data_IF_662508106951
#
_entry.id   IF_662508106951
#
_cell.length_a   1.000
_cell.length_b   1.000
_cell.length_c   1.000
_cell.angle_alpha   90.00
_cell.angle_beta   90.00
_cell.angle_gamma   90.00
#
_symmetry.space_group_name_H-M   'P 1'
#
loop_
_entity.id
_entity.type
_entity.pdbx_description
1 polymer ?
#
# COMPACT_ATOMS: atom_id res chain seq x y z
N UNK A 1 4.86 -12.96 10.09
CA UNK A 1 3.76 -12.61 10.41
C UNK A 1 4.24 -11.28 9.53
N UNK A 2 2.90 -10.97 8.66
CA UNK A 2 3.03 -9.88 7.97
C UNK A 2 2.99 -8.47 8.05
N UNK A 3 4.00 -7.52 8.26
CA UNK A 3 3.72 -6.14 8.81
C UNK A 3 2.49 -5.69 8.16
N UNK A 4 1.76 -5.56 8.84
CA UNK A 4 0.72 -4.53 8.52
C UNK A 4 0.94 -2.95 8.54
N UNK A 5 0.75 -2.62 7.69
CA UNK A 5 1.03 -0.83 7.65
C UNK A 5 -0.25 -0.10 7.25
N UNK A 6 -0.24 1.55 8.19
CA UNK A 6 -1.18 1.99 8.12
C UNK A 6 -1.29 2.62 6.71
N UNK A 7 -2.34 3.61 6.16
CA UNK A 7 -2.01 4.63 4.77
C UNK A 7 -0.99 5.62 5.15
N UNK A 8 -1.08 5.91 6.00
CA UNK A 8 -0.12 7.13 6.42
C UNK A 8 1.43 6.61 6.46
N UNK A 9 1.59 5.48 6.85
CA UNK A 9 2.55 4.75 7.07
C UNK A 9 3.49 4.57 5.75
N UNK A 10 2.66 4.15 4.95
CA UNK A 10 2.58 4.32 3.15
C UNK A 10 3.60 5.01 2.67
N UNK A 11 2.21 6.39 3.35
CA UNK A 11 2.47 7.88 2.67
C UNK A 11 4.09 8.18 2.70
N UNK A 12 4.26 7.83 4.33
CA UNK A 12 5.80 8.53 4.57
C UNK A 12 6.58 7.17 4.08
N UNK A 13 7.05 6.81 3.81
CA UNK A 13 7.82 5.62 3.46
C UNK A 13 7.43 5.67 1.57
N UNK A 14 6.86 6.06 1.23
CA UNK A 14 7.09 6.18 -0.30
C UNK A 14 7.04 7.66 -0.96
N UNK A 15 6.91 8.83 0.29
CA UNK A 15 6.44 10.15 -0.12
C UNK A 15 5.12 10.48 -1.41
N UNK A 16 4.37 10.16 -1.00
CA UNK A 16 3.05 9.99 -2.06
C UNK A 16 2.00 10.30 -1.20
N UNK A 17 1.38 11.44 -1.81
CA UNK A 17 -0.36 11.34 -0.85
C UNK A 17 -1.02 10.23 -0.14
N UNK A 18 -1.45 10.26 0.94
CA UNK A 18 -3.07 9.43 1.16
C UNK A 18 -3.83 9.04 0.16
N UNK A 19 -4.15 10.00 -0.78
CA UNK A 19 -5.71 10.16 -1.65
C UNK A 19 -4.23 9.14 -2.95
N UNK A 20 -3.40 9.55 -3.16
CA UNK A 20 -3.26 8.13 -4.54
C UNK A 20 -2.85 6.75 -3.95
N UNK A 21 -2.38 6.81 -2.71
CA UNK A 21 -2.59 5.85 -1.70
C UNK A 21 -3.92 4.57 -2.13
N UNK A 22 -5.19 5.52 -1.07
CA UNK A 22 -6.58 5.06 -1.35
C UNK A 22 -6.88 4.64 -2.78
N UNK A 23 -6.24 5.79 -3.54
CA UNK A 23 -6.52 5.30 -5.36
C UNK A 23 -6.37 4.24 -5.86
N UNK A 24 -5.02 3.86 -5.31
CA UNK A 24 -4.67 2.97 -5.76
C UNK A 24 -5.37 0.98 -5.39
N UNK A 25 -5.56 1.77 -4.06
CA UNK A 25 -6.62 0.28 -3.04
C UNK A 25 -7.80 0.24 -4.20
N UNK A 26 -8.51 1.12 -4.45
CA UNK A 26 -9.55 1.38 -5.20
C UNK A 26 -9.26 1.54 -6.88
N UNK A 27 -8.22 0.92 -7.28
CA UNK A 27 -7.99 0.43 -8.89
C UNK A 27 -7.76 -0.79 -8.67
N UNK A 28 -7.29 -1.38 -7.25
CA UNK A 28 -7.20 -2.83 -7.21
C UNK A 28 -5.72 -3.35 -7.38
N UNK A 29 -5.07 -2.79 -7.90
CA UNK A 29 -3.62 -3.08 -8.49
C UNK A 29 -2.13 -1.82 -8.56
N UNK A 30 -1.54 -1.69 -7.68
CA UNK A 30 -0.67 -2.77 -7.36
C UNK A 30 -0.53 -3.13 -5.94
N UNK A 31 -1.08 -2.48 -5.29
CA UNK A 31 -0.96 -2.45 -3.15
C UNK A 31 -2.35 -3.93 -2.85
N UNK A 32 -1.52 -4.54 -2.46
CA UNK A 32 -2.39 -5.41 -1.55
C UNK A 32 -2.82 -4.73 0.34
N UNK A 33 -4.38 -4.33 0.09
CA UNK A 33 -4.63 -3.74 1.28
C UNK A 33 -5.94 -4.52 1.48
N UNK A 34 -5.90 -5.09 2.78
CA UNK A 34 -6.96 -5.36 3.96
C UNK A 34 -7.97 -4.48 4.93
N UNK A 35 -9.59 -4.84 4.46
CA UNK A 35 -10.03 -3.80 5.16
C UNK A 35 -10.35 -4.79 6.32
N UNK A 36 -9.88 -3.93 7.42
CA UNK A 36 -10.21 -4.68 9.19
C UNK A 36 -11.51 -4.43 9.56
N UNK A 37 -12.06 -3.23 9.03
CA UNK A 37 -13.20 -2.58 9.58
C UNK A 37 -13.47 -1.45 8.65
N UNK A 38 -15.09 -0.98 8.67
CA UNK A 38 -15.36 0.03 8.03
C UNK A 38 -14.49 1.37 7.25
N UNK A 39 -13.90 1.80 7.97
CA UNK A 39 -12.56 3.16 8.27
C UNK A 39 -11.27 2.92 8.10
N UNK A 40 -11.10 1.20 8.76
CA UNK A 40 -9.28 0.88 8.73
C UNK A 40 -9.02 -0.20 7.45
N UNK A 41 -8.25 0.59 7.12
CA UNK A 41 -7.76 0.28 5.73
C UNK A 41 -6.18 -0.34 6.36
N UNK A 42 -5.63 -1.55 5.79
CA UNK A 42 -4.23 -2.17 6.58
C UNK A 42 -3.40 -2.44 4.84
N UNK A 43 -2.43 -2.17 4.97
CA UNK A 43 -1.51 -2.51 3.78
C UNK A 43 -0.53 -3.55 3.85
N UNK A 44 -0.37 -4.33 2.90
CA UNK A 44 1.03 -5.38 3.46
C UNK A 44 2.60 -4.41 3.35
N UNK A 45 3.34 -4.70 3.90
CA UNK A 45 4.57 -4.11 3.69
C UNK A 45 5.05 -5.04 2.33
N UNK A 46 4.85 -6.46 2.06
CA UNK A 46 5.66 -6.38 0.91
C UNK A 46 5.38 -5.69 -0.32
N UNK A 47 3.90 -6.03 -0.39
CA UNK A 47 3.38 -5.05 -1.35
C UNK A 47 4.35 -3.64 -1.63
N UNK A 48 4.15 -3.07 -0.52
CA UNK A 48 4.93 -1.10 -0.78
C UNK A 48 6.12 -1.87 -0.82
N UNK A 49 7.04 -2.87 -1.30
CA UNK A 49 8.37 -3.37 -1.18
C UNK A 49 8.35 -3.19 -2.38
N UNK A 50 7.57 -4.14 -3.11
CA UNK A 50 7.12 -4.36 -4.48
C UNK A 50 7.50 -3.09 -5.72
N UNK A 51 6.24 -2.18 -4.64
CA UNK A 51 6.24 -1.63 -5.63
C UNK A 51 7.83 -0.40 -5.48
N UNK A 52 8.48 -0.18 -4.73
CA UNK A 52 9.42 0.61 -4.32
C UNK A 52 10.57 -0.07 -4.83
N UNK A 53 10.23 -1.32 -5.33
CA UNK A 53 11.60 -2.81 -6.14
C UNK A 53 11.43 -1.83 -7.73
N UNK A 54 12.39 -1.99 -8.57
CA UNK A 54 12.54 -1.77 -9.99
C UNK A 54 11.10 -2.73 -10.44
N UNK A 55 10.15 -1.65 -11.16
CA UNK A 55 9.81 -2.47 -11.66
C UNK A 55 10.08 -2.60 -12.98
N UNK A 56 10.26 -3.96 -13.47
CA UNK A 56 10.88 -4.69 -14.27
C UNK A 56 12.40 -5.52 -14.22
N UNK A 57 12.24 -6.20 -14.32
CA UNK A 57 13.14 -7.38 -14.75
C UNK A 57 12.21 -8.53 -15.68
N UNK A 58 12.39 -8.48 -17.12
CA UNK A 58 11.34 -9.03 -17.24
C UNK A 58 11.29 -10.66 -17.18
#
# INVERSE_FOLDING_TARGET
MPALLTVQQVAAATGLSERTIRRWIADGTPLKAHRIGPKCIRIERDSVLQLLGPIGAA
#
